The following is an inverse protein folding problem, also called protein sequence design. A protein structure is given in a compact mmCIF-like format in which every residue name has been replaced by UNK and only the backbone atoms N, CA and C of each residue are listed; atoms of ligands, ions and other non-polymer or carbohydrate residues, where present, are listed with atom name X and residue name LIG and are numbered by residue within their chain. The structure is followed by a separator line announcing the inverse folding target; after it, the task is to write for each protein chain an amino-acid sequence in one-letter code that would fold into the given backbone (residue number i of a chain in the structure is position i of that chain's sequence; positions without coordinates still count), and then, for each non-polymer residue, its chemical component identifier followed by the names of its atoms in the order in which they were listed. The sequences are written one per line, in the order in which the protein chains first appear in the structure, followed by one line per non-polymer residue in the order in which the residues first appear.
data_IF_906053425280
#
_entry.id   IF_906053425280
#
_cell.length_a   1.000
_cell.length_b   1.000
_cell.length_c   1.000
_cell.angle_alpha   90.00
_cell.angle_beta   90.00
_cell.angle_gamma   90.00
#
_symmetry.space_group_name_H-M   'P 1'
#
loop_
_entity.id
_entity.type
_entity.pdbx_description
1 polymer ?
#
# COMPACT_ATOMS: atom_id res chain seq x y z
N UNK A 1 5.76 1.88 1.47
CA UNK A 1 5.88 1.52 0.45
C UNK A 1 5.85 -0.44 0.68
N UNK A 2 5.10 -1.02 1.04
CA UNK A 2 5.26 -2.34 0.86
C UNK A 2 6.34 -3.13 -0.24
N UNK A 3 7.58 -3.44 0.59
CA UNK A 3 8.13 -3.92 -0.38
C UNK A 3 8.58 -5.99 -0.31
N UNK A 4 7.74 -6.60 -0.95
CA UNK A 4 7.65 -7.75 -1.58
C UNK A 4 9.34 -8.42 -1.21
N UNK A 5 9.69 -8.75 -0.30
CA UNK A 5 10.77 -9.48 -0.25
C UNK A 5 10.83 -10.76 -1.01
N UNK A 6 11.10 -11.15 -1.84
CA UNK A 6 11.13 -12.76 -2.72
C UNK A 6 10.96 -14.17 -1.90
N UNK A 7 9.69 -15.05 -1.82
CA UNK A 7 9.88 -16.11 -1.90
C UNK A 7 8.67 -16.57 -2.41
N UNK A 8 9.19 -17.54 -3.56
CA UNK A 8 9.00 -17.95 -4.65
C UNK A 8 7.70 -19.06 -4.62
N UNK A 9 6.06 -18.47 -5.11
CA UNK A 9 5.41 -19.68 -5.76
C UNK A 9 4.10 -18.85 -6.24
N UNK A 10 3.66 -19.22 -7.31
CA UNK A 10 2.34 -18.95 -7.85
C UNK A 10 1.75 -17.63 -7.98
N UNK A 11 1.61 -17.78 -9.64
CA UNK A 11 0.95 -17.02 -10.03
C UNK A 11 -0.90 -16.97 -10.40
N UNK A 12 -1.34 -16.45 -10.15
CA UNK A 12 -2.91 -16.38 -10.59
C UNK A 12 -3.32 -15.20 -10.78
N UNK A 13 -3.83 -14.16 -10.83
CA UNK A 13 -5.55 -13.55 -11.29
C UNK A 13 -5.29 -11.99 -12.56
N UNK A 14 -6.44 -12.36 -13.27
CA UNK A 14 -6.34 -10.65 -13.83
C UNK A 14 -7.92 -10.24 -13.38
N UNK A 15 -7.71 -8.92 -13.48
CA UNK A 15 -8.78 -8.13 -12.97
C UNK A 15 -7.85 -6.78 -13.29
N UNK A 16 -9.03 -5.67 -14.20
CA UNK A 16 -8.52 -4.63 -15.11
C UNK A 16 -9.25 -3.55 -13.73
N UNK A 17 -7.56 -3.37 -13.00
CA UNK A 17 -8.21 -1.81 -12.59
C UNK A 17 -8.05 -0.51 -12.84
N UNK A 18 -9.38 -0.17 -12.77
CA UNK A 18 -9.36 1.17 -14.01
C UNK A 18 -8.24 2.23 -12.90
N UNK A 19 -7.47 2.59 -13.94
CA UNK A 19 -6.42 4.06 -13.40
C UNK A 19 -6.89 4.79 -13.62
N UNK A 20 -7.51 6.06 -13.03
CA UNK A 20 -7.44 7.78 -12.76
C UNK A 20 -6.94 7.77 -13.97
N UNK A 21 -7.39 8.70 -15.46
CA UNK A 21 -7.22 9.75 -15.99
C UNK A 21 -5.69 10.98 -15.34
N UNK A 22 -4.88 10.97 -15.83
CA UNK A 22 -3.47 11.71 -15.92
C UNK A 22 -4.03 12.93 -15.18
N UNK A 23 -4.70 14.00 -15.30
CA UNK A 23 -5.35 15.13 -14.12
C UNK A 23 -5.60 14.68 -12.83
N UNK A 24 -6.42 13.51 -12.90
CA UNK A 24 -6.55 13.47 -11.32
C UNK A 24 -5.42 13.40 -10.62
N UNK A 25 -4.40 12.21 -10.66
CA UNK A 25 -3.35 11.64 -9.98
C UNK A 25 -2.25 13.07 -9.44
N UNK A 26 -2.18 14.31 -10.37
CA UNK A 26 -1.61 15.49 -9.66
C UNK A 26 -2.13 16.70 -9.71
N UNK A 27 -3.34 16.28 -9.37
CA UNK A 27 -4.37 17.67 -8.95
C UNK A 27 -4.07 18.35 -7.91
N UNK A 28 -3.23 18.03 -6.83
CA UNK A 28 -2.57 18.90 -6.05
C UNK A 28 -1.29 19.66 -6.28
N UNK A 29 -0.55 19.49 -7.86
CA UNK A 29 0.09 20.29 -8.11
C UNK A 29 -0.73 21.04 -9.03
N UNK A 30 0.34 22.52 -9.07
CA UNK A 30 -0.17 23.78 -10.33
C UNK A 30 0.51 23.26 -11.46
N UNK A 31 -0.58 23.90 -12.39
CA UNK A 31 -0.53 23.63 -13.31
C UNK A 31 1.01 23.87 -14.04
N UNK A 32 2.28 23.14 -14.96
CA UNK A 32 2.89 23.42 -15.52
C UNK A 32 3.88 22.34 -15.75
N UNK A 33 5.41 22.43 -16.27
CA UNK A 33 6.21 21.47 -16.53
C UNK A 33 6.23 20.55 -15.14
N UNK A 34 6.63 21.04 -14.13
CA UNK A 34 6.57 20.05 -12.97
C UNK A 34 5.07 18.78 -12.99
N UNK A 35 3.78 19.78 -13.32
CA UNK A 35 3.02 18.51 -13.13
C UNK A 35 2.89 17.56 -14.34
N UNK A 36 3.44 18.13 -15.82
CA UNK A 36 3.33 17.70 -17.04
C UNK A 36 4.69 16.07 -16.17
N UNK A 37 5.73 16.65 -16.03
CA UNK A 37 6.60 15.91 -15.89
C UNK A 37 6.38 14.85 -15.12
N UNK A 38 6.21 14.80 -13.65
CA UNK A 38 5.76 13.85 -12.76
C UNK A 38 4.16 12.79 -13.39
N UNK A 39 3.49 13.40 -14.05
CA UNK A 39 2.58 12.32 -14.83
C UNK A 39 3.17 11.77 -15.72
N UNK A 40 4.37 12.36 -16.23
CA UNK A 40 4.48 11.17 -17.30
C UNK A 40 5.73 10.24 -17.13
N UNK A 41 6.46 10.41 -15.79
CA UNK A 41 7.54 9.81 -15.09
C UNK A 41 6.26 8.61 -14.42
N UNK A 42 5.40 9.10 -13.63
CA UNK A 42 4.46 7.93 -13.20
C UNK A 42 4.02 6.59 -13.64
N UNK A 43 3.47 7.30 -15.35
CA UNK A 43 2.70 6.12 -16.10
C UNK A 43 3.83 5.60 -17.13
N UNK A 44 5.14 6.46 -17.37
CA UNK A 44 5.76 6.05 -18.60
C UNK A 44 7.21 4.54 -17.37
N UNK A 45 7.34 5.40 -16.30
CA UNK A 45 8.60 4.70 -15.52
C UNK A 45 7.80 3.70 -14.40
N UNK A 46 7.23 4.33 -12.94
CA UNK A 46 6.81 4.11 -12.25
C UNK A 46 6.28 2.80 -12.08
N UNK A 47 5.17 3.29 -12.36
CA UNK A 47 3.43 1.99 -12.88
C UNK A 47 4.56 0.91 -13.45
N UNK A 48 4.56 0.96 -14.51
CA UNK A 48 5.11 -0.05 -15.20
C UNK A 48 6.09 -0.85 -14.50
N UNK A 49 7.45 -0.42 -13.98
CA UNK A 49 8.27 -0.92 -12.73
C UNK A 49 7.71 -2.01 -11.92
N UNK A 50 6.25 -1.99 -11.40
CA UNK A 50 5.74 -2.36 -10.64
C UNK A 50 4.39 -3.46 -10.54
N UNK A 51 4.02 -3.08 -11.79
CA UNK A 51 2.87 -3.60 -12.82
C UNK A 51 2.49 -4.92 -12.17
N UNK A 52 3.39 -6.05 -12.01
CA UNK A 52 3.01 -7.44 -11.25
C UNK A 52 3.53 -7.68 -10.23
N UNK A 53 2.98 -6.34 -9.01
CA UNK A 53 3.91 -6.39 -7.57
C UNK A 53 2.82 -4.99 -7.07
N UNK A 54 1.68 -4.88 -7.92
CA UNK A 54 0.72 -4.48 -7.14
C UNK A 54 -0.15 -5.49 -6.79
N UNK A 55 -1.11 -5.32 -5.40
CA UNK A 55 -1.97 -5.99 -4.72
C UNK A 55 -3.39 -5.30 -4.81
N UNK A 56 -4.07 -6.47 -5.21
CA UNK A 56 -5.70 -5.88 -5.15
C UNK A 56 -5.97 -6.06 -4.07
N UNK A 57 -7.12 -5.27 -3.34
CA UNK A 57 -7.77 -5.48 -2.44
C UNK A 57 -8.75 -6.54 -2.24
N UNK A 58 -8.65 -7.62 -1.40
CA UNK A 58 -9.72 -8.87 -1.03
C UNK A 58 -10.01 -8.67 -0.21
N UNK A 59 -10.98 -9.71 0.20
CA UNK A 59 -11.67 -10.11 1.18
C UNK A 59 -10.89 -10.57 2.70
N UNK A 60 -9.32 -11.50 2.78
CA UNK A 60 -8.71 -11.47 3.17
C UNK A 60 -7.90 -10.49 3.47
N UNK A 61 -7.69 -9.40 3.17
CA UNK A 61 -7.29 -8.29 3.59
C UNK A 61 -8.02 -7.34 4.66
N UNK A 62 -9.30 -7.56 4.21
CA UNK A 62 -10.56 -6.71 4.76
C UNK A 62 -11.01 -7.39 5.91
N UNK A 63 -10.98 -8.23 6.07
CA UNK A 63 -10.85 -9.18 7.20
C UNK A 63 -9.87 -9.48 8.76
N UNK A 64 -8.48 -9.00 8.17
CA UNK A 64 -7.26 -9.01 8.59
C UNK A 64 -7.53 -7.34 9.43
N UNK A 65 -7.92 -6.45 8.36
CA UNK A 65 -8.06 -5.42 8.55
C UNK A 65 -9.38 -4.82 9.70
N UNK A 66 -10.44 -5.33 9.89
CA UNK A 66 -11.58 -5.51 10.80
C UNK A 66 -11.00 -5.73 12.02
N UNK A 67 -9.99 -7.09 12.30
CA UNK A 67 -9.53 -7.51 13.38
C UNK A 67 -8.49 -6.41 13.95
N UNK A 68 -7.67 -5.92 13.22
CA UNK A 68 -6.72 -5.04 13.54
C UNK A 68 -7.44 -3.53 14.70
N UNK A 69 -8.46 -2.81 13.15
CA UNK A 69 -9.18 -2.40 13.94
C UNK A 69 -9.88 -2.36 15.31
N UNK A 70 -10.70 -3.60 15.58
CA UNK A 70 -11.02 -4.16 16.85
C UNK A 70 -10.27 -4.17 17.99
N UNK A 71 -8.89 -5.02 17.41
CA UNK A 71 -8.20 -4.94 18.57
C UNK A 71 -7.50 -3.61 19.06
N UNK A 72 -6.80 -2.66 18.48
CA UNK A 72 -6.61 -0.77 18.66
C UNK A 72 -7.99 -0.65 19.28
N UNK A 73 -9.04 -1.11 19.23
CA UNK A 73 -10.02 -0.39 20.13
C UNK A 73 -10.33 -0.76 21.15
N UNK A 74 -10.46 -1.80 21.47
CA UNK A 74 -10.26 -3.22 22.68
C UNK A 74 -8.70 -2.67 23.30
N UNK A 75 -7.66 -2.57 23.06
CA UNK A 75 -6.58 -2.13 23.65
C UNK A 75 -6.48 -0.18 24.21
N UNK A 76 -7.52 0.12 23.32
CA UNK A 76 -7.39 1.90 24.10
C UNK A 76 -6.38 2.47 22.54
N UNK A 77 -5.71 1.86 21.94
CA UNK A 77 -4.70 2.03 20.80
C UNK A 77 -5.33 2.37 19.23
N UNK A 78 -6.16 2.72 18.64
CA UNK A 78 -6.86 3.12 17.43
C UNK A 78 -5.60 3.53 16.35
N UNK A 79 -5.42 2.63 15.86
CA UNK A 79 -4.42 3.19 14.46
C UNK A 79 -5.40 3.55 13.28
N UNK A 80 -4.71 4.59 12.78
CA UNK A 80 -5.48 5.64 11.78
C UNK A 80 -5.77 4.17 10.67
N UNK A 81 -6.81 4.78 9.74
CA UNK A 81 -7.28 4.05 9.18
C UNK A 81 -6.75 3.39 7.93
N UNK A 82 -5.71 4.51 7.20
CA UNK A 82 -4.85 3.86 6.52
C UNK A 82 -3.58 3.20 6.84
N UNK A 83 -3.17 3.53 7.68
CA UNK A 83 -1.84 2.52 8.33
C UNK A 83 -2.40 1.32 8.85
N UNK A 84 -3.72 1.31 9.60
CA UNK A 84 -4.01 -0.28 10.01
C UNK A 84 -4.50 -1.16 8.20
N UNK A 85 -4.88 -0.32 7.60
CA UNK A 85 -5.17 -1.32 6.28
C UNK A 85 -3.87 -1.61 5.76
N UNK A 86 -2.43 -0.80 5.79
CA UNK A 86 -1.44 -1.13 4.98
C UNK A 86 -0.99 -2.15 5.86
N UNK A 87 -1.13 -2.21 7.20
CA UNK A 87 -0.70 -3.52 8.28
C UNK A 87 -1.79 -4.09 7.86
N UNK A 88 -2.87 -4.33 8.35
CA UNK A 88 -3.78 -5.46 7.21
C UNK A 88 -2.96 -6.25 6.22
N UNK A 89 -2.59 -5.08 5.11
CA UNK A 89 -2.42 -5.77 3.75
C UNK A 89 -0.73 -6.85 3.58
N UNK A 90 -0.12 -5.56 4.49
CA UNK A 90 1.22 -6.63 5.38
C UNK A 90 0.91 -7.95 5.92
N UNK A 91 -0.03 -7.96 6.81
CA UNK A 91 -0.04 -9.25 7.32
C UNK A 91 -1.18 -10.55 6.56
N UNK A 92 -1.58 -10.13 6.06
CA UNK A 92 -2.99 -11.11 5.33
C UNK A 92 -1.75 -11.77 4.19
N UNK A 93 -0.14 -10.94 3.38
CA UNK A 93 0.57 -11.30 2.70
C UNK A 93 1.99 -11.94 2.89
N UNK A 94 2.22 -11.88 4.60
CA UNK A 94 3.41 -12.62 5.03
C UNK A 94 4.33 -11.32 4.45
N UNK A 95 4.48 -10.11 4.22
CA UNK A 95 5.45 -9.30 3.90
C UNK A 95 5.73 -8.16 4.80
N UNK A 96 6.83 -7.54 5.05
CA UNK A 96 7.53 -6.59 5.51
C UNK A 96 7.05 -5.06 5.02
N UNK A 97 6.53 -4.05 5.73
CA UNK A 97 6.70 -2.68 5.64
C UNK A 97 8.12 -1.64 5.90
N UNK A 98 7.98 -1.02 4.95
CA UNK A 98 9.45 -0.43 4.45
C UNK A 98 8.60 1.21 4.83
N UNK A 99 8.73 1.78 5.81
CA UNK A 99 8.60 3.18 5.87
C UNK A 99 9.59 3.70 7.24
N UNK A 100 9.60 4.85 7.55
CA UNK A 100 10.44 5.66 7.87
C UNK A 100 9.82 6.31 9.29
N UNK A 101 8.19 5.74 9.58
CA UNK A 101 7.27 6.10 10.26
C UNK A 101 6.94 4.95 10.82
N UNK A 102 8.23 4.21 11.49
CA UNK A 102 7.98 2.91 12.25
C UNK A 102 6.75 2.98 13.49
N UNK A 103 7.28 4.30 13.82
CA UNK A 103 6.75 4.24 15.69
C UNK A 103 5.02 3.80 15.51
N UNK A 104 4.25 4.70 14.28
CA UNK A 104 2.72 4.25 14.28
C UNK A 104 2.48 2.99 13.90
N UNK A 105 3.70 1.92 13.81
CA UNK A 105 3.33 0.43 13.26
C UNK A 105 3.79 -0.44 14.55
N UNK A 106 4.42 0.07 15.14
CA UNK A 106 5.59 -0.98 15.96
C UNK A 106 4.54 -1.78 17.21
N UNK A 107 3.16 -1.17 17.51
CA UNK A 107 2.10 -1.94 18.16
C UNK A 107 1.12 -2.87 17.25
N UNK A 108 1.57 -3.03 15.83
CA UNK A 108 0.35 -3.81 15.45
C UNK A 108 1.43 -5.24 15.39
N UNK A 109 2.98 -5.58 15.77
CA UNK A 109 3.16 -6.59 15.34
C UNK A 109 3.61 -7.25 14.15
N UNK A 110 3.79 -6.19 12.87
CA UNK A 110 4.11 -6.22 11.43
C UNK A 110 5.62 -6.42 11.45
N UNK A 111 6.55 -7.02 10.48
CA UNK A 111 7.50 -7.33 10.28
C UNK A 111 7.69 -5.19 9.60
N UNK A 112 9.14 -4.91 10.44
CA UNK A 112 8.79 -3.17 9.31
C UNK A 112 10.44 -3.18 9.08
N UNK A 113 10.36 -2.59 8.20
CA UNK A 113 12.18 -1.61 7.68
C UNK A 113 12.09 -0.81 7.14
N UNK A 114 13.43 0.12 7.69
CA UNK A 114 13.63 1.36 8.01
C UNK A 114 14.90 1.80 7.15
N UNK A 115 13.99 2.60 5.72
CA UNK A 115 15.79 2.62 4.62
C UNK A 115 15.99 3.82 4.90
#
# INVERSE_FOLDING_TARGET
MILRIPCEHSADQPAALRRPRLPERTSGIPAGNRRTHLAAWLDADLVPRFADRILTVDIPIADAWGMLMADGDRNGRPAPVIDSFLAATATAHDLTLATRNTRDFTHLGIPLINP
#
